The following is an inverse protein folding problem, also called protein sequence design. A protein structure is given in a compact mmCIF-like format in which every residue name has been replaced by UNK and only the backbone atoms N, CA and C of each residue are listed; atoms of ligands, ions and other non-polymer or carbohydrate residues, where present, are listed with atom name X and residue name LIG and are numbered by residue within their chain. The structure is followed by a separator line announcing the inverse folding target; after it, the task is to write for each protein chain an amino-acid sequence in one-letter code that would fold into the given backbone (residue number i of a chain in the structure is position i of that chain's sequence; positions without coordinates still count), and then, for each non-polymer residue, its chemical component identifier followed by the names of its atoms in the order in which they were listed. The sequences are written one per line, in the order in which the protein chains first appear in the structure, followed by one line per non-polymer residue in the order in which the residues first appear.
data_IF_794386014187
#
_entry.id   IF_794386014187
#
_cell.length_a   1.000
_cell.length_b   1.000
_cell.length_c   1.000
_cell.angle_alpha   90.00
_cell.angle_beta   90.00
_cell.angle_gamma   90.00
#
_symmetry.space_group_name_H-M   'P 1'
#
loop_
_entity.id
_entity.type
_entity.pdbx_description
1 polymer ?
#
# COMPACT_ATOMS: atom_id res chain seq x y z
N UNK A 1 23.16 33.20 9.20
CA UNK A 1 24.37 33.40 8.68
C UNK A 1 24.39 32.45 7.64
N UNK A 2 24.43 33.48 6.33
CA UNK A 2 24.49 32.64 5.27
C UNK A 2 25.63 32.05 4.36
N UNK A 3 25.93 30.41 4.55
CA UNK A 3 26.66 29.94 3.47
C UNK A 3 26.54 30.13 1.95
N UNK A 4 27.63 30.75 1.31
CA UNK A 4 27.65 31.70 0.19
C UNK A 4 27.86 30.22 -0.33
N UNK A 5 26.90 29.57 -1.04
CA UNK A 5 27.34 28.27 -2.05
C UNK A 5 28.53 28.51 -3.22
N UNK A 6 29.81 28.16 -3.04
CA UNK A 6 30.70 28.39 -4.05
C UNK A 6 30.44 28.48 -5.49
N UNK A 7 31.16 29.22 -6.45
CA UNK A 7 30.68 28.36 -8.02
C UNK A 7 31.18 27.42 -8.34
N UNK A 8 30.40 26.58 -8.90
CA UNK A 8 29.96 24.99 -9.42
C UNK A 8 31.78 24.50 -10.35
N UNK A 9 32.03 25.73 -10.60
CA UNK A 9 33.33 25.74 -12.08
C UNK A 9 34.71 25.25 -11.25
N UNK A 10 35.08 25.02 -9.87
CA UNK A 10 36.49 24.68 -9.42
C UNK A 10 36.39 23.62 -8.36
N UNK A 11 35.37 22.74 -8.41
CA UNK A 11 35.36 21.70 -7.23
C UNK A 11 36.08 20.31 -8.07
N UNK A 12 36.47 19.54 -7.30
CA UNK A 12 37.08 18.05 -7.62
C UNK A 12 36.25 17.47 -7.44
N UNK A 13 36.05 15.82 -7.99
CA UNK A 13 34.94 15.26 -7.74
C UNK A 13 34.35 14.73 -6.90
N UNK A 14 35.54 14.57 -5.45
CA UNK A 14 35.21 14.10 -4.28
C UNK A 14 34.50 15.46 -3.48
N UNK A 15 34.46 17.08 -3.45
CA UNK A 15 34.12 17.60 -3.45
C UNK A 15 32.78 18.23 -4.09
N UNK A 16 32.64 18.18 -5.36
CA UNK A 16 31.00 17.59 -5.70
C UNK A 16 30.21 17.01 -4.93
N UNK A 17 30.41 15.96 -4.96
CA UNK A 17 29.62 14.90 -3.88
C UNK A 17 29.29 15.63 -2.74
N UNK A 18 30.21 16.42 -1.61
CA UNK A 18 29.76 16.97 -0.38
C UNK A 18 28.80 17.98 -0.09
N UNK A 19 29.19 18.60 -1.80
CA UNK A 19 28.19 19.64 -2.02
C UNK A 19 26.57 19.33 -2.47
N UNK A 20 26.74 17.96 -3.37
CA UNK A 20 25.28 17.33 -3.71
C UNK A 20 24.55 16.85 -2.56
N UNK A 21 25.25 16.37 -1.61
CA UNK A 21 24.83 15.95 -0.36
C UNK A 21 24.67 16.75 0.67
N UNK A 22 25.21 18.17 0.87
CA UNK A 22 25.04 19.01 1.66
C UNK A 22 23.36 19.99 1.02
N UNK A 23 23.41 19.88 -0.07
CA UNK A 23 22.16 20.65 -0.99
C UNK A 23 21.07 19.60 -0.75
N UNK A 24 21.30 18.53 -0.91
CA UNK A 24 19.96 17.56 -0.69
C UNK A 24 19.92 17.75 0.60
N UNK A 25 19.95 17.58 1.42
CA UNK A 25 19.99 17.89 3.05
C UNK A 25 19.24 18.79 3.46
N UNK A 26 19.97 19.89 3.12
CA UNK A 26 18.91 21.05 3.66
C UNK A 26 17.47 21.40 2.60
N UNK A 27 17.58 20.83 1.30
CA UNK A 27 16.15 20.98 0.59
C UNK A 27 15.20 19.65 1.35
N UNK A 28 15.92 18.54 1.83
CA UNK A 28 15.22 17.60 2.62
C UNK A 28 14.35 18.42 3.82
N UNK A 29 15.71 18.75 4.58
CA UNK A 29 15.31 19.53 5.89
C UNK A 29 14.62 20.69 5.54
N UNK A 30 14.59 21.37 4.76
CA UNK A 30 13.21 22.42 4.72
C UNK A 30 11.70 22.18 4.14
N UNK A 31 12.19 20.86 3.55
CA UNK A 31 11.05 20.62 2.96
C UNK A 31 10.44 19.88 4.50
N UNK A 32 11.03 18.88 4.98
CA UNK A 32 10.44 18.40 5.58
C UNK A 32 9.69 19.55 7.22
N UNK A 33 10.92 20.41 6.90
CA UNK A 33 10.38 21.67 8.17
C UNK A 33 8.89 22.45 7.63
N UNK A 34 8.91 22.46 6.52
CA UNK A 34 8.01 23.84 6.09
C UNK A 34 6.70 22.74 5.41
N UNK A 35 6.87 22.02 5.27
CA UNK A 35 5.64 20.70 4.23
C UNK A 35 4.75 19.72 5.02
N UNK A 36 5.81 19.38 6.17
CA UNK A 36 6.10 17.80 7.22
C UNK A 36 6.42 16.90 6.03
N UNK A 37 6.25 15.74 6.76
CA UNK A 37 6.72 14.40 6.28
C UNK A 37 4.93 13.55 6.08
N UNK A 38 4.96 13.25 4.61
CA UNK A 38 3.72 12.85 4.08
C UNK A 38 3.37 11.36 4.62
N UNK A 39 2.39 11.62 5.56
CA UNK A 39 1.79 10.57 6.61
C UNK A 39 1.02 9.61 5.87
N UNK A 40 1.69 7.99 5.55
CA UNK A 40 0.78 7.54 4.24
C UNK A 40 -0.40 6.91 5.46
N UNK A 41 -1.54 7.47 5.21
CA UNK A 41 -2.52 7.07 5.53
C UNK A 41 -2.64 5.96 4.83
N UNK A 42 -2.97 4.69 6.31
CA UNK A 42 -3.93 3.02 5.19
C UNK A 42 -5.17 3.74 5.30
N UNK A 43 -5.98 3.81 4.33
CA UNK A 43 -7.23 4.07 4.12
C UNK A 43 -7.78 2.64 4.19
N UNK A 44 -7.89 2.29 5.66
CA UNK A 44 -8.76 0.87 6.47
C UNK A 44 -9.32 1.77 7.26
N UNK A 45 -10.67 0.72 7.53
CA UNK A 45 -11.88 0.89 8.22
C UNK A 45 -11.65 1.66 9.65
N UNK A 46 -10.25 0.99 9.98
CA UNK A 46 -10.07 0.71 11.67
C UNK A 46 -9.15 2.58 11.93
N UNK A 47 -8.62 3.12 11.20
CA UNK A 47 -7.65 4.42 11.94
C UNK A 47 -8.71 5.77 12.42
N UNK A 48 -9.98 5.63 11.22
CA UNK A 48 -11.19 6.58 12.29
C UNK A 48 -11.93 6.06 13.03
N UNK A 49 -11.64 4.66 13.61
CA UNK A 49 -12.54 3.98 14.68
C UNK A 49 -11.79 3.63 15.59
N UNK A 50 -10.60 3.60 15.40
CA UNK A 50 -9.16 2.86 16.74
C UNK A 50 -9.67 3.38 17.97
N UNK A 51 -9.84 4.50 18.33
CA UNK A 51 -10.57 5.17 19.57
C UNK A 51 -11.38 4.43 20.31
N UNK A 52 -12.25 4.05 19.77
CA UNK A 52 -13.96 3.60 20.03
C UNK A 52 -13.51 1.57 20.29
N UNK A 53 -12.49 1.30 19.32
CA UNK A 53 -12.58 0.25 19.34
C UNK A 53 -11.63 -0.44 20.61
N UNK A 54 -10.39 0.63 20.50
CA UNK A 54 -9.10 0.23 21.91
C UNK A 54 -9.74 0.44 22.96
N UNK A 55 -10.74 1.00 23.23
CA UNK A 55 -11.47 1.33 24.72
C UNK A 55 -12.61 0.00 24.96
N UNK A 56 -12.97 -0.44 24.08
CA UNK A 56 -13.96 -1.90 24.06
C UNK A 56 -12.54 -2.94 24.36
N UNK A 57 -11.50 -2.77 23.92
CA UNK A 57 -10.22 -3.89 24.08
C UNK A 57 -9.85 -3.81 25.33
N UNK A 58 -9.87 -2.51 25.65
CA UNK A 58 -9.12 -2.35 26.90
C UNK A 58 -9.98 -2.49 28.04
N UNK A 59 -11.17 -2.35 27.86
CA UNK A 59 -12.11 -2.75 29.02
C UNK A 59 -11.73 -4.52 29.29
N UNK A 60 -12.38 -4.95 27.76
CA UNK A 60 -12.03 -6.28 27.70
C UNK A 60 -10.79 -7.18 28.51
N UNK A 61 -9.83 -6.73 28.38
CA UNK A 61 -8.34 -6.62 28.82
C UNK A 61 -8.18 -7.27 30.35
N UNK A 62 -9.18 -5.77 30.71
CA UNK A 62 -8.90 -5.52 32.20
C UNK A 62 -9.85 -6.69 32.59
N UNK A 63 -11.32 -6.88 32.02
CA UNK A 63 -12.10 -7.98 32.66
C UNK A 63 -11.25 -9.78 32.51
N UNK A 64 -10.25 -9.57 31.77
CA UNK A 64 -9.80 -11.05 31.35
C UNK A 64 -8.62 -11.59 32.43
N UNK A 65 -8.10 -10.04 32.78
CA UNK A 65 -6.82 -9.90 33.89
C UNK A 65 -7.79 -10.08 35.47
N UNK A 66 -8.95 -9.54 35.31
CA UNK A 66 -9.40 -10.00 36.76
C UNK A 66 -9.94 -11.42 37.31
N UNK A 67 -10.69 -12.10 35.71
CA UNK A 67 -10.88 -13.58 35.85
C UNK A 67 -9.76 -14.26 35.98
N UNK A 68 -8.67 -13.93 35.71
CA UNK A 68 -7.61 -14.60 35.78
C UNK A 68 -7.13 -15.11 37.02
N UNK A 69 -7.03 -13.81 37.76
CA UNK A 69 -7.18 -13.65 39.43
C UNK A 69 -7.80 -14.54 40.44
N UNK A 70 -9.48 -14.12 40.11
CA UNK A 70 -10.45 -14.42 40.70
C UNK A 70 -11.11 -15.40 40.91
N UNK A 71 -10.89 -15.93 39.43
CA UNK A 71 -11.76 -17.67 38.91
C UNK A 71 -12.79 -17.50 39.71
N UNK A 72 -13.98 -16.23 39.45
CA UNK A 72 -14.81 -16.10 39.34
C UNK A 72 -15.75 -16.60 38.44
N UNK A 73 -17.06 -17.54 38.82
CA UNK A 73 -18.11 -17.94 37.27
C UNK A 73 -18.61 -16.42 36.89
N UNK A 74 -19.42 -15.94 37.87
CA UNK A 74 -20.17 -14.74 37.65
C UNK A 74 -19.27 -13.85 36.40
N UNK A 75 -18.06 -13.55 36.12
CA UNK A 75 -17.14 -12.62 35.46
C UNK A 75 -16.91 -13.84 34.33
N UNK A 76 -17.69 -14.66 33.86
CA UNK A 76 -17.24 -15.41 32.56
C UNK A 76 -18.29 -14.60 31.26
N UNK A 77 -19.77 -14.34 31.90
CA UNK A 77 -20.68 -13.65 31.40
C UNK A 77 -20.63 -12.44 31.08
N UNK A 78 -19.86 -11.74 31.46
CA UNK A 78 -19.29 -10.81 31.36
C UNK A 78 -18.37 -10.21 30.65
N UNK A 79 -17.06 -11.27 30.37
CA UNK A 79 -16.29 -11.39 29.24
C UNK A 79 -17.08 -11.57 27.90
N UNK A 80 -17.92 -13.10 28.13
CA UNK A 80 -18.44 -13.10 26.85
C UNK A 80 -19.07 -11.90 26.34
N UNK A 81 -19.91 -10.83 27.30
CA UNK A 81 -20.68 -9.73 26.83
C UNK A 81 -19.19 -8.63 26.10
N UNK A 82 -18.33 -8.59 26.86
CA UNK A 82 -17.35 -7.69 26.19
C UNK A 82 -16.79 -8.00 25.00
N UNK A 83 -16.74 -9.19 24.38
CA UNK A 83 -16.11 -9.72 23.82
C UNK A 83 -16.80 -9.70 22.55
N UNK A 84 -17.79 -10.27 22.77
CA UNK A 84 -19.21 -9.74 21.48
C UNK A 84 -19.66 -8.24 21.17
N UNK A 85 -19.48 -7.46 22.63
CA UNK A 85 -19.36 -5.98 21.85
C UNK A 85 -18.44 -5.49 21.22
N UNK A 86 -17.19 -5.94 21.45
CA UNK A 86 -15.87 -5.67 20.58
C UNK A 86 -16.10 -5.92 18.98
N UNK A 87 -16.80 -7.12 19.17
CA UNK A 87 -17.16 -7.97 17.36
C UNK A 87 -18.28 -7.06 16.55
N UNK A 88 -18.94 -6.42 17.65
CA UNK A 88 -20.23 -5.50 17.02
C UNK A 88 -19.36 -4.51 16.97
N UNK A 89 -18.74 -3.74 17.50
CA UNK A 89 -18.37 -2.54 17.23
C UNK A 89 -17.42 -2.31 15.92
N UNK A 90 -16.25 -3.30 15.85
CA UNK A 90 -15.34 -3.88 14.65
C UNK A 90 -16.67 -3.86 13.48
N UNK A 91 -17.43 -4.74 13.65
CA UNK A 91 -18.11 -5.01 12.62
C UNK A 91 -19.05 -3.93 11.93
N UNK A 92 -19.70 -3.10 12.89
CA UNK A 92 -20.43 -1.66 12.18
C UNK A 92 -19.22 -1.07 11.84
N UNK A 93 -17.87 -0.46 12.16
CA UNK A 93 -17.37 0.14 11.69
C UNK A 93 -16.65 0.10 10.36
N UNK A 94 -16.73 -1.24 10.25
CA UNK A 94 -16.26 -1.76 9.17
C UNK A 94 -17.20 -1.49 7.97
N UNK A 95 -18.54 -2.43 8.37
CA UNK A 95 -19.55 -2.07 7.82
C UNK A 95 -20.25 -0.54 6.97
N UNK A 96 -19.91 0.80 8.17
CA UNK A 96 -20.15 1.61 7.65
C UNK A 96 -18.84 2.24 6.73
N UNK A 97 -17.66 1.85 6.63
CA UNK A 97 -16.68 2.84 5.83
C UNK A 97 -16.67 1.54 4.24
N UNK A 98 -17.62 0.20 4.04
CA UNK A 98 -17.32 -0.47 2.87
C UNK A 98 -18.87 0.68 2.42
N UNK A 99 -19.88 0.83 3.28
CA UNK A 99 -21.38 1.72 2.56
C UNK A 99 -20.47 3.15 2.25
N UNK A 100 -19.73 3.51 2.98
CA UNK A 100 -19.26 5.05 2.66
C UNK A 100 -18.65 4.85 1.14
N UNK A 101 -17.66 3.85 1.03
CA UNK A 101 -16.71 3.71 -0.37
C UNK A 101 -17.42 3.52 -1.34
N UNK A 102 -18.43 2.34 -1.34
CA UNK A 102 -19.41 2.03 -2.03
C UNK A 102 -20.35 2.90 -2.99
N UNK A 103 -20.92 3.91 -1.63
CA UNK A 103 -21.44 5.03 -2.14
C UNK A 103 -21.05 6.00 -2.82
N UNK A 104 -19.39 6.63 -2.69
CA UNK A 104 -18.25 7.51 -3.12
C UNK A 104 -18.26 6.41 -4.66
N UNK A 105 -17.76 5.33 -4.91
CA UNK A 105 -17.43 4.64 -6.17
C UNK A 105 -18.88 4.97 -6.79
N UNK A 106 -20.16 5.04 -6.48
CA UNK A 106 -21.48 4.79 -7.06
C UNK A 106 -21.43 6.24 -7.70
N UNK A 107 -21.19 6.91 -6.83
CA UNK A 107 -21.05 8.79 -7.48
C UNK A 107 -20.26 9.26 -8.26
N UNK A 108 -19.02 8.45 -8.50
CA UNK A 108 -17.80 8.64 -9.01
C UNK A 108 -18.68 8.15 -10.42
N UNK A 109 -19.18 6.82 -10.61
CA UNK A 109 -19.77 6.14 -11.96
C UNK A 109 -20.65 7.19 -12.46
N UNK A 110 -21.95 7.60 -11.52
CA UNK A 110 -22.89 8.25 -12.55
C UNK A 110 -22.30 10.00 -12.63
N UNK A 111 -21.57 10.24 -12.13
CA UNK A 111 -20.84 11.44 -12.64
C UNK A 111 -20.00 11.69 -13.50
N UNK A 112 -20.08 10.18 -14.35
CA UNK A 112 -18.90 9.72 -15.23
C UNK A 112 -16.95 10.32 -14.77
N UNK A 113 -16.75 10.04 -13.48
CA UNK A 113 -15.26 10.42 -13.21
C UNK A 113 -14.70 8.83 -13.37
N UNK A 114 -14.63 8.19 -14.70
CA UNK A 114 -13.80 7.23 -14.47
C UNK A 114 -12.65 7.05 -13.89
N UNK A 115 -11.90 8.10 -14.13
CA UNK A 115 -10.00 8.58 -13.89
C UNK A 115 -9.95 7.92 -12.09
N UNK A 116 -11.42 8.54 -11.35
CA UNK A 116 -11.39 8.47 -10.13
C UNK A 116 -11.69 7.47 -9.89
N UNK A 117 -12.67 6.73 -10.31
CA UNK A 117 -13.37 5.39 -9.91
C UNK A 117 -12.23 4.28 -10.45
N UNK A 118 -11.52 4.04 -11.11
CA UNK A 118 -10.28 3.25 -11.48
C UNK A 118 -9.17 3.36 -10.41
N UNK A 119 -9.14 4.62 -9.89
CA UNK A 119 -8.27 5.03 -8.96
C UNK A 119 -8.48 4.14 -7.64
N UNK A 120 -9.77 4.74 -6.89
CA UNK A 120 -10.25 4.22 -6.01
C UNK A 120 -10.27 2.26 -6.07
N UNK A 121 -10.59 2.26 -7.26
CA UNK A 121 -10.64 0.52 -6.79
C UNK A 121 -9.31 -0.05 -7.33
N UNK A 122 -8.25 0.51 -7.65
CA UNK A 122 -6.77 0.29 -7.22
C UNK A 122 -6.61 0.49 -5.70
N UNK A 123 -7.00 1.53 -5.56
CA UNK A 123 -6.47 1.48 -3.57
C UNK A 123 -7.13 0.40 -2.94
N UNK A 124 -8.22 -0.44 -3.46
CA UNK A 124 -9.07 -1.07 -2.53
C UNK A 124 -8.66 -2.58 -3.31
N UNK A 125 -8.09 -3.31 -3.70
CA UNK A 125 -7.40 -4.01 -4.78
C UNK A 125 -6.05 -4.59 -4.30
N UNK A 126 -5.38 -2.97 -3.48
CA UNK A 126 -4.20 -2.63 -3.23
C UNK A 126 -3.23 -2.66 -4.89
N UNK A 127 -1.98 -2.08 -4.73
CA UNK A 127 -1.05 -2.35 -5.89
C UNK A 127 -0.63 -3.58 -5.97
N UNK A 128 -1.62 -4.31 -7.05
CA UNK A 128 -1.41 -6.27 -7.88
C UNK A 128 0.24 -5.53 -7.95
N UNK A 129 1.14 -5.96 -7.28
CA UNK A 129 2.46 -6.31 -7.47
C UNK A 129 2.15 -7.57 -9.09
N UNK A 130 2.30 -6.67 -9.83
CA UNK A 130 2.79 -6.89 -11.08
C UNK A 130 4.34 -7.20 -10.63
N UNK A 131 4.67 -8.73 -10.29
CA UNK A 131 5.74 -9.23 -10.77
C UNK A 131 6.31 -9.15 -12.06
N UNK A 132 7.13 -8.35 -12.37
CA UNK A 132 7.67 -8.81 -13.79
C UNK A 132 8.36 -9.68 -13.69
N UNK A 133 7.68 -11.19 -14.10
CA UNK A 133 8.56 -11.80 -14.25
C UNK A 133 9.29 -12.20 -15.63
N UNK A 134 10.53 -12.51 -15.24
CA UNK A 134 11.56 -12.43 -16.62
C UNK A 134 11.31 -12.89 -17.31
N UNK A 135 11.13 -12.85 -18.89
CA UNK A 135 10.92 -13.54 -20.09
C UNK A 135 12.50 -14.66 -20.27
N UNK A 136 11.96 -15.90 -20.37
CA UNK A 136 12.62 -17.45 -20.44
C UNK A 136 12.80 -16.90 -22.14
N UNK A 137 13.82 -17.97 -21.89
CA UNK A 137 13.89 -18.47 -23.55
C UNK A 137 12.86 -20.02 -23.58
N UNK A 138 12.60 -20.05 -24.85
CA UNK A 138 11.84 -21.80 -25.11
C UNK A 138 12.32 -22.75 -24.59
N UNK A 139 13.51 -22.34 -24.42
CA UNK A 139 14.53 -24.14 -23.80
C UNK A 139 14.69 -23.73 -22.36
N UNK A 140 14.03 -22.76 -21.32
CA UNK A 140 13.54 -22.29 -20.15
C UNK A 140 15.56 -22.30 -20.01
N UNK A 141 16.51 -21.59 -20.57
CA UNK A 141 18.18 -22.07 -20.18
C UNK A 141 18.60 -20.63 -20.03
N UNK A 142 17.96 -19.52 -20.67
CA UNK A 142 18.50 -18.24 -20.28
C UNK A 142 17.55 -17.39 -20.00
N UNK A 143 17.84 -16.25 -19.23
CA UNK A 143 17.21 -14.95 -18.92
C UNK A 143 17.34 -13.75 -19.75
N UNK A 144 16.00 -13.17 -20.47
CA UNK A 144 16.51 -12.22 -21.52
C UNK A 144 16.61 -10.59 -20.49
N UNK A 145 17.85 -9.92 -20.56
CA UNK A 145 17.95 -8.85 -20.64
C UNK A 145 18.04 -8.08 -21.19
N UNK A 146 18.24 -7.69 -22.54
CA UNK A 146 18.53 -6.70 -23.30
C UNK A 146 16.80 -6.71 -23.71
N UNK A 147 17.02 -5.54 -24.53
CA UNK A 147 15.37 -4.82 -25.02
C UNK A 147 14.94 -5.92 -26.48
N UNK A 148 16.10 -5.84 -27.04
CA UNK A 148 16.00 -6.68 -28.24
C UNK A 148 15.56 -7.97 -28.43
N UNK A 149 15.95 -8.83 -27.04
CA UNK A 149 16.06 -10.49 -26.93
C UNK A 149 14.49 -10.37 -26.58
N UNK A 150 14.08 -9.12 -25.75
CA UNK A 150 12.36 -9.41 -25.47
C UNK A 150 12.12 -9.27 -26.50
N UNK A 151 12.07 -8.49 -27.73
CA UNK A 151 11.40 -8.04 -28.62
C UNK A 151 10.87 -9.14 -29.60
N UNK A 152 12.30 -9.98 -29.58
CA UNK A 152 12.19 -11.34 -30.65
C UNK A 152 11.88 -12.39 -29.89
N UNK A 153 11.92 -12.26 -29.10
CA UNK A 153 10.98 -13.46 -27.99
C UNK A 153 9.32 -13.34 -28.38
N UNK A 154 9.37 -11.86 -28.41
CA UNK A 154 7.93 -11.57 -28.26
C UNK A 154 7.25 -12.17 -29.91
N UNK A 155 8.58 -11.88 -30.64
CA UNK A 155 7.56 -12.13 -32.16
C UNK A 155 7.61 -13.58 -32.43
N UNK A 156 8.58 -14.47 -32.32
CA UNK A 156 8.75 -16.08 -32.07
C UNK A 156 7.17 -16.42 -31.30
N UNK A 157 6.87 -16.15 -29.75
CA UNK A 157 5.80 -16.52 -29.69
C UNK A 157 4.75 -15.91 -30.02
N UNK A 158 4.48 -14.78 -30.57
CA UNK A 158 3.35 -14.55 -31.46
C UNK A 158 3.39 -15.02 -32.73
N UNK A 159 4.41 -15.67 -33.30
CA UNK A 159 4.26 -16.62 -34.45
C UNK A 159 3.89 -17.85 -34.00
N UNK A 160 4.12 -18.63 -33.13
CA UNK A 160 4.01 -19.69 -32.70
C UNK A 160 2.75 -20.09 -32.30
N UNK A 161 1.75 -18.94 -31.93
CA UNK A 161 0.56 -18.58 -31.58
C UNK A 161 -0.37 -18.57 -32.71
N UNK A 162 -0.37 -18.13 -33.92
CA UNK A 162 -1.03 -17.26 -34.47
C UNK A 162 -1.05 -17.91 -36.22
N UNK A 163 0.34 -18.39 -36.35
CA UNK A 163 0.72 -19.11 -37.93
C UNK A 163 0.96 -20.45 -37.47
N UNK A 164 -0.01 -21.34 -36.73
CA UNK A 164 0.16 -22.56 -36.98
C UNK A 164 -0.86 -22.90 -38.09
N UNK A 165 -0.17 -23.78 -38.62
CA UNK A 165 -0.98 -24.47 -40.10
C UNK A 165 -1.74 -25.47 -39.11
N UNK A 166 -2.88 -25.39 -38.95
CA UNK A 166 -3.42 -26.30 -38.50
C UNK A 166 -4.39 -27.32 -39.99
N UNK A 167 -3.21 -28.27 -40.12
CA UNK A 167 -3.32 -29.27 -41.11
C UNK A 167 -4.59 -30.01 -40.80
N UNK A 168 -5.34 -29.95 -40.54
CA UNK A 168 -6.57 -30.70 -40.69
C UNK A 168 -6.83 -32.04 -41.47
N UNK A 169 -6.05 -33.09 -40.78
CA UNK A 169 -6.38 -34.91 -41.58
C UNK A 169 -7.52 -35.16 -40.99
#
# INVERSE_FOLDING_TARGET
MSAALQPLDQLKSGEINTVWESLSSHVLDTAKSTLGLRVRKHEDWFDDNDGVLTDAIDKHRRLLKQHSRTHQSGSIKELRYSYLEIRKLARQAKDKWWQEKARQMQWLADTNQLGEFYAEVRHLLGTSTMVKVPLNSTSSEALFKSREEILERWAEHFNTLLNVDHFVT
#
